data_IF_490241424410
#
_entry.id   IF_490241424410
#
_cell.length_a   1.000
_cell.length_b   1.000
_cell.length_c   1.000
_cell.angle_alpha   90.00
_cell.angle_beta   90.00
_cell.angle_gamma   90.00
#
_symmetry.space_group_name_H-M   'P 1'
#
loop_
_entity.id
_entity.type
_entity.pdbx_description
1 polymer ?
#
# COMPACT_ATOMS: atom_id res chain seq x y z
N UNK A 1 -44.37 -15.15 -4.24
CA UNK A 1 -43.45 -16.07 -3.45
C UNK A 1 -42.41 -14.82 -2.93
N UNK A 2 -42.41 -14.25 -1.96
CA UNK A 2 -41.29 -13.38 -1.11
C UNK A 2 -40.63 -14.19 -0.09
N UNK A 3 -39.46 -13.96 -0.24
CA UNK A 3 -38.59 -14.26 0.69
C UNK A 3 -37.43 -15.81 1.17
N UNK A 4 -36.39 -16.19 0.39
CA UNK A 4 -35.55 -16.68 1.35
C UNK A 4 -34.09 -15.87 1.57
N UNK A 5 -34.51 -14.43 1.49
CA UNK A 5 -32.86 -14.26 2.29
C UNK A 5 -32.46 -14.45 3.75
N UNK A 6 -31.63 -15.79 3.21
CA UNK A 6 -31.01 -16.59 4.17
C UNK A 6 -30.43 -15.06 5.05
N UNK A 7 -30.29 -14.81 6.07
CA UNK A 7 -30.34 -13.96 7.25
C UNK A 7 -28.91 -14.78 7.73
N UNK A 8 -27.54 -14.10 7.89
CA UNK A 8 -26.79 -14.73 7.77
C UNK A 8 -26.89 -14.37 9.64
N UNK A 9 -26.76 -15.72 10.42
CA UNK A 9 -26.29 -15.46 11.54
C UNK A 9 -25.11 -14.94 12.24
N UNK A 10 -24.71 -14.82 13.37
CA UNK A 10 -23.47 -14.13 14.07
C UNK A 10 -22.56 -15.12 14.25
N UNK A 11 -23.10 -16.68 13.95
CA UNK A 11 -21.28 -17.74 14.15
C UNK A 11 -21.43 -18.01 12.38
N UNK A 12 -21.76 -18.14 11.45
CA UNK A 12 -21.76 -17.77 10.22
C UNK A 12 -20.93 -16.53 9.39
N UNK A 13 -21.24 -15.88 9.79
CA UNK A 13 -20.83 -13.96 9.65
C UNK A 13 -19.22 -14.10 10.68
N UNK A 14 -19.12 -14.89 12.05
CA UNK A 14 -17.71 -14.97 12.54
C UNK A 14 -16.85 -15.94 11.67
N UNK A 15 -17.80 -16.98 11.08
CA UNK A 15 -16.55 -17.91 10.09
C UNK A 15 -16.56 -17.72 9.03
N UNK A 16 -17.21 -16.67 8.31
CA UNK A 16 -16.80 -16.10 6.79
C UNK A 16 -15.71 -14.80 7.26
N UNK A 17 -15.87 -14.11 8.25
CA UNK A 17 -14.74 -12.95 8.50
C UNK A 17 -13.28 -13.83 9.05
N UNK A 18 -12.90 -15.18 9.72
CA UNK A 18 -12.08 -15.98 9.74
C UNK A 18 -11.42 -16.70 8.38
N UNK A 19 -12.54 -16.95 7.78
CA UNK A 19 -12.18 -17.57 6.21
C UNK A 19 -11.27 -16.38 5.41
N UNK A 20 -12.13 -15.36 5.23
CA UNK A 20 -11.29 -14.39 4.34
C UNK A 20 -10.19 -13.46 5.55
N UNK A 21 -10.12 -13.86 6.58
CA UNK A 21 -8.25 -13.34 6.88
C UNK A 21 -7.46 -14.13 6.87
N UNK A 22 -7.97 -15.21 6.87
CA UNK A 22 -6.94 -16.10 6.07
C UNK A 22 -6.61 -16.69 4.45
N UNK A 23 -7.71 -16.07 3.88
CA UNK A 23 -7.11 -16.12 2.09
C UNK A 23 -6.23 -14.36 2.06
N UNK A 24 -6.05 -13.57 2.82
CA UNK A 24 -5.71 -12.44 3.26
C UNK A 24 -4.38 -12.53 3.87
N UNK A 25 -4.36 -13.49 4.43
CA UNK A 25 -3.56 -13.84 5.59
C UNK A 25 -1.58 -14.05 4.73
N UNK A 26 -1.50 -13.83 3.75
CA UNK A 26 -0.58 -13.92 2.85
C UNK A 26 0.70 -12.67 2.81
N UNK A 27 -0.82 -11.42 2.50
CA UNK A 27 -0.40 -10.15 2.24
C UNK A 27 -1.03 -9.12 2.90
N UNK A 28 -1.30 -9.45 4.59
CA UNK A 28 -1.42 -9.31 5.65
C UNK A 28 0.18 -9.09 6.62
N UNK A 29 0.43 -8.18 7.39
CA UNK A 29 1.54 -7.95 8.41
C UNK A 29 1.41 -9.47 8.71
N UNK A 30 2.59 -9.84 8.97
CA UNK A 30 2.31 -10.83 9.97
C UNK A 30 2.26 -11.19 11.42
N UNK A 31 3.01 -10.13 11.93
CA UNK A 31 2.89 -9.73 13.42
C UNK A 31 1.40 -9.20 13.80
N UNK A 32 0.28 -8.82 12.33
CA UNK A 32 -1.01 -8.91 13.10
C UNK A 32 -1.75 -9.76 13.11
N UNK A 33 -1.30 -10.77 12.16
CA UNK A 33 -2.06 -12.24 12.08
C UNK A 33 -2.98 -12.64 13.44
N UNK A 34 -1.62 -12.60 14.25
CA UNK A 34 -2.41 -13.48 15.78
C UNK A 34 -3.72 -12.68 16.50
N UNK A 35 -3.14 -11.55 16.82
CA UNK A 35 -4.00 -10.62 17.27
C UNK A 35 -5.73 -10.61 16.19
N UNK A 36 -5.63 -10.33 14.85
CA UNK A 36 -6.53 -11.30 14.08
C UNK A 36 -7.32 -12.29 14.37
N UNK A 37 -6.68 -13.27 14.43
CA UNK A 37 -7.56 -14.59 14.85
C UNK A 37 -7.87 -14.69 15.98
N UNK A 38 -7.54 -13.89 16.95
CA UNK A 38 -7.71 -14.01 18.64
C UNK A 38 -9.44 -13.44 18.19
N UNK A 39 -9.50 -12.27 17.54
CA UNK A 39 -10.46 -11.80 17.45
C UNK A 39 -11.65 -12.66 16.85
N UNK A 40 -11.39 -13.30 15.78
CA UNK A 40 -12.32 -14.45 15.61
C UNK A 40 -12.57 -15.38 16.43
N UNK A 41 -11.67 -16.01 17.04
CA UNK A 41 -11.42 -17.12 18.25
C UNK A 41 -12.67 -16.74 18.95
N UNK A 42 -12.79 -15.21 19.52
CA UNK A 42 -13.47 -14.46 20.43
C UNK A 42 -14.86 -14.57 19.84
N UNK A 43 -15.12 -14.71 18.86
CA UNK A 43 -16.61 -14.19 18.03
C UNK A 43 -16.94 -12.55 17.63
N UNK A 44 -15.91 -12.11 17.76
CA UNK A 44 -15.83 -10.34 17.79
C UNK A 44 -15.61 -9.92 15.96
N UNK A 45 -16.28 -10.49 15.21
CA UNK A 45 -16.44 -10.29 14.01
C UNK A 45 -16.17 -8.78 13.55
N UNK A 46 -17.19 -8.10 13.73
CA UNK A 46 -17.15 -6.81 13.46
C UNK A 46 -15.94 -5.73 13.92
N UNK A 47 -15.03 -6.34 15.27
CA UNK A 47 -13.71 -5.92 15.33
C UNK A 47 -12.88 -6.10 14.41
N UNK A 48 -13.44 -7.90 13.95
CA UNK A 48 -11.93 -7.90 13.07
C UNK A 48 -11.98 -7.64 11.89
N UNK A 49 -13.11 -7.33 11.27
CA UNK A 49 -13.53 -6.49 9.57
C UNK A 49 -13.64 -5.36 9.97
N UNK A 50 -13.66 -4.69 11.15
CA UNK A 50 -13.09 -3.15 10.79
C UNK A 50 -11.47 -3.20 10.74
N UNK A 51 -10.49 -3.88 10.86
CA UNK A 51 -9.38 -4.20 11.22
C UNK A 51 -8.53 -4.85 10.27
N UNK A 52 -9.53 -5.25 9.29
CA UNK A 52 -9.36 -6.32 8.12
C UNK A 52 -9.44 -4.76 7.09
N UNK A 53 -10.12 -4.25 7.05
CA UNK A 53 -10.86 -2.86 6.39
C UNK A 53 -9.60 -1.70 6.84
N UNK A 54 -9.08 -1.49 7.98
CA UNK A 54 -8.24 -0.66 8.02
C UNK A 54 -6.78 -0.97 7.56
N UNK A 55 -6.49 -2.11 7.27
CA UNK A 55 -4.92 -2.57 6.80
C UNK A 55 -5.16 -2.60 5.48
N UNK A 56 -6.31 -3.00 4.68
CA UNK A 56 -6.94 -2.96 2.89
C UNK A 56 -6.59 -1.70 2.86
N UNK A 57 -6.80 -0.86 3.23
CA UNK A 57 -7.08 0.93 3.63
C UNK A 57 -5.93 1.35 3.08
N UNK A 58 -5.26 1.42 4.39
CA UNK A 58 -3.86 1.86 4.50
C UNK A 58 -2.68 1.54 4.31
N UNK A 59 -3.02 0.40 4.00
CA UNK A 59 -1.56 0.15 3.13
C UNK A 59 -2.02 -0.62 1.82
N UNK A 60 -2.72 -0.43 0.91
CA UNK A 60 -3.52 -0.37 -0.09
C UNK A 60 -3.31 -1.40 -0.59
N UNK A 61 -3.46 -2.61 0.62
CA UNK A 61 -3.42 -4.29 0.45
C UNK A 61 -4.53 -4.62 -1.22
N UNK A 62 -3.82 -5.19 -1.71
CA UNK A 62 -4.42 -5.63 -3.05
C UNK A 62 -5.73 -6.75 -2.69
N UNK A 63 -6.75 -6.59 -3.07
CA UNK A 63 -7.98 -7.94 -2.65
C UNK A 63 -8.19 -8.17 -4.41
N UNK A 64 -8.78 -9.12 -4.74
CA UNK A 64 -9.30 -9.85 -6.09
C UNK A 64 -10.82 -9.37 -6.17
N UNK A 65 -11.56 -9.74 -6.91
CA UNK A 65 -12.98 -9.11 -7.47
C UNK A 65 -13.95 -10.00 -6.36
N UNK A 66 -13.96 -11.23 -6.32
CA UNK A 66 -13.95 -12.39 -4.66
C UNK A 66 -14.45 -11.70 -3.78
N UNK A 67 -12.81 -11.82 -3.06
CA UNK A 67 -12.61 -11.16 -1.97
C UNK A 67 -13.24 -9.74 -1.46
N UNK A 68 -13.63 -8.83 -2.19
CA UNK A 68 -13.93 -7.50 -2.08
C UNK A 68 -15.76 -7.91 -2.16
N UNK A 69 -16.21 -8.73 -3.02
CA UNK A 69 -17.80 -8.98 -3.13
C UNK A 69 -18.03 -10.00 -1.88
N UNK A 70 -16.91 -10.66 -0.97
CA UNK A 70 -17.37 -11.33 0.50
C UNK A 70 -17.10 -10.25 1.28
N UNK A 71 -16.26 -9.32 1.42
CA UNK A 71 -16.10 -8.36 2.34
C UNK A 71 -17.32 -7.44 2.40
N UNK A 72 -17.82 -7.18 1.09
CA UNK A 72 -18.91 -6.33 1.06
C UNK A 72 -20.18 -7.10 1.69
N UNK A 73 -20.51 -8.28 1.27
CA UNK A 73 -21.75 -8.99 2.00
C UNK A 73 -21.51 -9.21 3.60
N UNK A 74 -20.23 -9.64 3.77
CA UNK A 74 -19.81 -9.22 5.34
C UNK A 74 -20.36 -7.90 5.93
N UNK A 75 -19.74 -7.11 5.34
CA UNK A 75 -19.87 -5.72 6.25
C UNK A 75 -21.49 -5.17 5.92
N UNK A 76 -22.01 -5.85 4.93
CA UNK A 76 -23.59 -5.74 5.14
C UNK A 76 -24.55 -6.21 6.17
N UNK A 77 -24.08 -7.14 7.02
CA UNK A 77 -24.47 -8.20 8.26
C UNK A 77 -24.32 -7.49 9.30
N UNK A 78 -22.90 -6.45 8.77
CA UNK A 78 -22.86 -6.06 10.03
C UNK A 78 -23.46 -4.33 11.03
N UNK A 79 -24.16 -4.13 11.83
CA UNK A 79 -25.07 -3.35 12.12
C UNK A 79 -24.13 -2.18 12.31
N UNK A 80 -24.83 -0.79 11.28
CA UNK A 80 -23.83 0.22 10.95
C UNK A 80 -23.68 1.24 12.13
N UNK A 81 -24.24 0.56 13.97
CA UNK A 81 -23.53 1.13 14.52
C UNK A 81 -23.14 0.27 15.77
N UNK A 82 -22.70 -0.74 15.25
CA UNK A 82 -21.94 -2.01 15.96
C UNK A 82 -20.89 -1.33 16.41
N UNK A 83 -20.23 -0.46 16.72
CA UNK A 83 -19.34 0.44 17.24
C UNK A 83 -19.13 1.71 17.09
N UNK A 84 -17.84 1.88 17.93
CA UNK A 84 -17.29 3.35 17.04
C UNK A 84 -15.86 2.62 15.93
N UNK A 85 -16.57 1.76 15.22
CA UNK A 85 -15.68 1.43 14.33
C UNK A 85 -15.74 2.27 12.82
N UNK A 86 -14.85 3.02 12.70
CA UNK A 86 -15.17 4.18 11.91
C UNK A 86 -15.35 3.64 9.94
N UNK A 87 -14.48 2.34 9.69
CA UNK A 87 -14.36 1.75 8.51
C UNK A 87 -15.58 1.22 7.98
N UNK A 88 -16.44 0.35 8.98
CA UNK A 88 -17.74 0.07 9.21
C UNK A 88 -18.82 1.16 9.36
N UNK A 89 -18.92 2.11 9.64
CA UNK A 89 -19.49 3.03 9.82
C UNK A 89 -19.82 3.86 8.97
N UNK A 90 -18.37 3.83 8.00
CA UNK A 90 -18.40 4.34 6.36
C UNK A 90 -17.83 3.61 5.38
N UNK A 91 -18.56 2.27 5.45
CA UNK A 91 -18.45 1.03 4.49
C UNK A 91 -18.45 1.80 3.13
N UNK A 92 -19.22 2.58 2.62
CA UNK A 92 -19.10 2.82 0.89
C UNK A 92 -17.84 3.31 1.01
N UNK A 93 -17.48 4.13 1.70
CA UNK A 93 -16.41 5.03 1.29
C UNK A 93 -15.12 4.10 1.85
N UNK A 94 -15.17 3.08 2.73
CA UNK A 94 -14.30 1.78 2.76
C UNK A 94 -13.63 1.14 1.69
N UNK A 95 -14.92 0.85 1.25
CA UNK A 95 -15.33 -0.66 -0.20
C UNK A 95 -15.02 0.33 -1.04
N UNK A 96 -14.92 1.70 -1.23
CA UNK A 96 -14.42 2.45 -2.77
C UNK A 96 -12.82 2.85 -2.30
N UNK A 97 -12.38 3.01 -1.52
CA UNK A 97 -11.09 2.95 -1.51
C UNK A 97 -9.93 1.68 -0.90
N UNK A 98 -10.96 0.45 -1.42
CA UNK A 98 -9.70 -0.82 -1.30
C UNK A 98 -10.09 -1.03 -2.82
N UNK A 99 -8.47 -1.38 -2.75
CA UNK A 99 -7.91 -2.06 -3.97
C UNK A 99 -8.32 -3.61 -4.69
N UNK A 100 -8.38 -3.47 -6.29
CA UNK A 100 -8.97 -4.12 -6.32
C UNK A 100 -8.10 -4.77 -7.67
N UNK A 101 -7.62 -5.96 -7.77
CA UNK A 101 -6.63 -6.39 -8.71
C UNK A 101 -6.91 -7.97 -9.21
N UNK A 102 -6.92 -8.81 -10.35
CA UNK A 102 -6.87 -9.77 -10.76
C UNK A 102 -5.79 -10.67 -10.00
N UNK A 103 -4.79 -10.24 -10.06
CA UNK A 103 -3.48 -10.79 -9.01
C UNK A 103 -3.13 -9.84 -7.85
N UNK A 104 -3.50 -9.43 -6.75
CA UNK A 104 -3.26 -9.17 -6.16
C UNK A 104 -1.26 -9.54 -5.57
N UNK A 105 -1.22 -8.43 -5.80
CA UNK A 105 0.68 -8.77 -5.17
C UNK A 105 0.75 -8.94 -3.44
N UNK A 106 1.38 -9.85 -3.38
CA UNK A 106 2.24 -9.89 -2.28
C UNK A 106 3.30 -9.41 -1.81
N UNK A 107 3.54 -8.72 -1.10
CA UNK A 107 4.83 -7.77 -0.62
C UNK A 107 5.33 -8.43 0.30
N UNK A 108 6.60 -9.14 -0.33
CA UNK A 108 7.61 -10.24 0.59
C UNK A 108 8.25 -8.89 1.88
N UNK A 109 8.78 -9.73 2.47
CA UNK A 109 10.42 -9.22 3.05
C UNK A 109 11.85 -8.95 2.28
N UNK A 110 11.53 -10.33 1.17
CA UNK A 110 12.92 -9.93 0.36
C UNK A 110 12.27 -8.89 -0.71
N UNK A 111 10.71 -8.17 -0.53
CA UNK A 111 10.14 -6.70 -1.74
C UNK A 111 11.01 -5.86 -1.27
N UNK A 112 10.72 -5.77 0.43
CA UNK A 112 11.32 -4.69 1.27
C UNK A 112 12.42 -4.65 1.12
N UNK A 113 13.46 -5.21 1.66
CA UNK A 113 14.55 -4.98 0.82
C UNK A 113 15.18 -4.69 0.11
N UNK A 114 14.85 -5.51 -0.82
CA UNK A 114 15.38 -5.36 -2.16
C UNK A 114 14.95 -3.63 -2.66
N UNK A 115 13.54 -2.77 -2.39
CA UNK A 115 13.25 -1.89 -2.27
C UNK A 115 14.28 -0.69 -1.59
N UNK A 116 14.77 -1.08 -0.15
CA UNK A 116 15.34 -0.60 0.37
C UNK A 116 16.97 -0.20 -0.05
N UNK A 117 17.43 -1.51 -0.52
CA UNK A 117 18.92 -1.63 -0.63
C UNK A 117 18.92 -1.07 -2.57
N UNK A 118 18.36 -1.28 -3.41
CA UNK A 118 17.77 -0.48 -4.76
C UNK A 118 17.63 1.15 -4.16
N UNK A 119 16.85 1.84 -3.47
CA UNK A 119 16.41 3.19 -3.30
C UNK A 119 18.19 3.88 -2.83
N UNK A 120 18.95 3.64 -2.09
CA UNK A 120 20.07 3.18 -1.24
C UNK A 120 21.06 3.33 -2.40
N UNK A 121 21.11 2.39 -3.20
CA UNK A 121 22.43 2.41 -4.39
C UNK A 121 21.78 3.33 -5.20
N UNK A 122 20.84 3.37 -5.57
CA UNK A 122 20.19 4.97 -6.74
C UNK A 122 20.62 6.21 -6.03
N UNK A 123 20.93 6.74 -4.96
CA UNK A 123 20.86 7.82 -3.61
C UNK A 123 22.19 7.91 -4.27
N UNK A 124 22.91 6.86 -3.83
CA UNK A 124 24.34 7.14 -3.57
C UNK A 124 25.02 7.22 -5.11
N UNK A 125 24.30 6.88 -6.03
CA UNK A 125 24.94 6.88 -7.15
C UNK A 125 24.88 8.65 -7.68
N UNK A 126 24.19 9.26 -6.71
CA UNK A 126 24.02 10.73 -7.55
C UNK A 126 25.17 11.70 -6.26
N UNK A 127 25.61 10.97 -5.32
CA UNK A 127 26.06 11.75 -4.19
C UNK A 127 27.01 12.47 -4.41
N UNK A 128 27.58 12.70 -5.61
CA UNK A 128 28.78 13.34 -6.30
C UNK A 128 27.96 14.95 -7.19
N UNK A 129 26.83 14.33 -7.34
CA UNK A 129 26.04 15.52 -8.11
C UNK A 129 24.87 16.12 -7.25
N UNK A 130 24.66 15.97 -6.09
CA UNK A 130 23.89 16.35 -5.39
C UNK A 130 24.91 17.55 -4.30
N UNK A 131 23.29 18.54 -3.60
CA UNK A 131 23.99 19.20 -2.72
C UNK A 131 24.46 18.61 -1.17
N UNK A 132 25.74 18.61 -0.38
CA UNK A 132 25.65 17.74 0.64
C UNK A 132 24.38 17.54 1.88
N UNK A 133 23.95 18.45 1.66
CA UNK A 133 22.89 18.96 2.87
C UNK A 133 21.56 17.86 2.49
N UNK A 134 21.30 18.21 1.12
CA UNK A 134 20.37 17.00 0.42
C UNK A 134 20.33 15.82 0.65
N UNK A 135 22.01 15.36 0.25
CA UNK A 135 22.56 13.97 0.48
C UNK A 135 21.91 13.64 1.68
N UNK A 136 22.57 14.49 2.66
CA UNK A 136 22.51 13.97 4.42
C UNK A 136 21.18 13.69 4.54
N UNK A 137 20.17 14.51 4.16
CA UNK A 137 19.04 14.33 4.80
C UNK A 137 18.21 13.57 3.65
N UNK A 138 18.90 12.78 2.58
CA UNK A 138 18.24 11.83 1.84
C UNK A 138 18.47 10.26 2.16
N UNK A 139 19.53 10.27 2.68
CA UNK A 139 20.07 9.10 3.91
C UNK A 139 19.94 8.63 4.92
N UNK A 140 19.48 10.03 5.73
CA UNK A 140 18.05 9.53 6.77
C UNK A 140 17.12 9.26 6.75
N UNK A 141 16.58 9.02 5.46
CA UNK A 141 15.41 9.21 4.81
C UNK A 141 15.40 7.24 4.58
N UNK A 142 16.33 7.36 4.01
CA UNK A 142 16.81 5.91 3.50
C UNK A 142 16.88 4.84 4.71
N UNK A 143 17.69 5.76 5.96
CA UNK A 143 17.88 4.54 6.75
C UNK A 143 16.95 4.49 7.98
N UNK A 144 16.00 5.46 7.70
CA UNK A 144 14.24 4.94 8.59
C UNK A 144 13.24 4.70 7.96
N UNK A 145 13.43 4.12 6.54
CA UNK A 145 12.98 3.61 5.74
C UNK A 145 11.95 4.33 5.29
N UNK A 146 12.04 5.76 5.09
CA UNK A 146 11.38 6.42 4.61
C UNK A 146 11.05 6.60 2.89
N UNK A 147 11.49 5.31 2.25
CA UNK A 147 12.00 5.28 0.68
C UNK A 147 11.06 5.71 -0.12
N UNK A 148 9.39 6.20 0.12
CA UNK A 148 8.60 7.07 -0.54
C UNK A 148 8.80 8.87 -1.08
N UNK A 149 9.29 9.20 0.64
CA UNK A 149 9.57 10.17 0.78
C UNK A 149 10.89 11.10 0.17
N UNK A 150 12.04 9.98 0.40
CA UNK A 150 13.28 9.55 -0.39
C UNK A 150 13.08 9.46 -1.57
N UNK A 151 12.60 8.95 -2.58
CA UNK A 151 12.48 8.49 -4.03
C UNK A 151 11.71 10.17 -4.68
N UNK A 152 10.75 10.49 -3.46
CA UNK A 152 9.87 12.09 -3.75
C UNK A 152 10.33 12.84 -4.12
N UNK A 153 11.44 13.50 -3.16
CA UNK A 153 12.85 14.42 -3.21
C UNK A 153 13.66 14.35 -3.90
N UNK A 154 14.32 12.99 -4.16
CA UNK A 154 15.61 12.91 -4.97
C UNK A 154 14.88 13.03 -6.52
N UNK A 155 13.67 12.99 -7.01
CA UNK A 155 13.03 13.42 -8.32
C UNK A 155 13.26 14.37 -8.06
N UNK A 156 12.88 14.97 -7.26
CA UNK A 156 11.71 16.48 -7.00
C UNK A 156 13.44 17.10 -7.52
N UNK A 157 15.12 16.75 -7.00
CA UNK A 157 16.02 17.33 -6.84
C UNK A 157 16.28 17.03 -8.59
N UNK A 158 16.35 16.16 -8.89
CA UNK A 158 16.92 15.57 -10.57
C UNK A 158 16.57 16.52 -11.23
N UNK A 159 14.55 16.64 -11.32
CA UNK A 159 13.78 17.61 -12.53
C UNK A 159 14.22 19.30 -11.69
N UNK A 160 14.16 19.35 -10.81
CA UNK A 160 14.21 21.17 -10.69
C UNK A 160 15.75 21.73 -10.57
N UNK A 161 16.83 20.64 -10.93
CA UNK A 161 17.97 21.31 -10.71
C UNK A 161 18.80 20.85 -11.81
N UNK A 162 18.08 20.06 -12.56
CA UNK A 162 18.51 19.61 -13.72
C UNK A 162 19.80 19.00 -14.01
N UNK A 163 19.61 17.54 -12.66
CA UNK A 163 20.86 16.85 -12.52
C UNK A 163 21.11 16.56 -13.53
N UNK A 164 22.33 16.04 -14.59
CA UNK A 164 22.35 14.89 -15.48
C UNK A 164 21.99 13.65 -14.82
N UNK A 165 21.28 12.64 -15.58
CA UNK A 165 20.92 11.33 -15.60
C UNK A 165 21.14 10.50 -16.77
N UNK A 166 21.89 9.40 -16.56
CA UNK A 166 22.09 8.61 -17.93
C UNK A 166 21.11 7.40 -17.81
N UNK A 167 20.59 7.18 -19.09
CA UNK A 167 19.65 6.32 -19.40
C UNK A 167 19.35 4.83 -18.43
N UNK A 168 20.86 4.11 -17.99
CA UNK A 168 20.47 3.40 -16.08
C UNK A 168 20.09 3.60 -15.21
N UNK A 169 20.51 5.01 -14.96
CA UNK A 169 19.46 5.54 -13.87
C UNK A 169 18.31 5.83 -13.82
N UNK A 170 18.04 6.67 -14.87
CA UNK A 170 17.00 6.91 -15.58
C UNK A 170 15.93 5.63 -15.39
N UNK A 171 15.99 4.44 -15.68
CA UNK A 171 15.66 3.22 -15.83
C UNK A 171 15.43 2.68 -14.08
N UNK A 172 16.49 2.59 -13.36
CA UNK A 172 16.40 2.10 -12.20
C UNK A 172 15.36 3.18 -11.33
N UNK A 173 15.47 4.93 -11.66
CA UNK A 173 14.50 5.27 -10.95
C UNK A 173 13.19 5.26 -11.53
N UNK A 174 12.84 5.06 -12.63
CA UNK A 174 11.92 4.70 -13.32
C UNK A 174 11.58 2.75 -12.57
N UNK A 175 12.00 1.98 -12.39
CA UNK A 175 11.68 0.41 -11.68
C UNK A 175 11.20 1.29 -10.43
N UNK A 176 12.00 1.98 -9.17
CA UNK A 176 11.64 2.36 -8.22
C UNK A 176 10.41 3.02 -8.46
N UNK A 177 10.35 4.12 -9.21
CA UNK A 177 8.80 4.48 -9.14
C UNK A 177 7.45 3.85 -9.37
N UNK A 178 7.88 2.94 -9.74
CA UNK A 178 6.73 1.92 -10.15
C UNK A 178 6.25 0.47 -8.65
N UNK A 179 7.21 0.73 -7.97
CA UNK A 179 6.76 0.19 -6.84
C UNK A 179 5.63 0.76 -6.19
N UNK A 180 5.33 2.12 -6.04
CA UNK A 180 4.57 2.80 -5.62
C UNK A 180 3.59 2.70 -6.15
N UNK A 181 1.84 3.31 -5.99
CA UNK A 181 0.71 2.94 -6.95
C UNK A 181 0.66 4.99 -6.58
N UNK A 182 -0.16 5.44 -7.85
CA UNK A 182 -0.18 6.93 -7.58
C UNK A 182 -1.25 7.09 -6.90
N UNK A 183 -2.05 5.93 -6.31
CA UNK A 183 -3.10 6.36 -5.07
C UNK A 183 -2.58 6.23 -3.94
N UNK A 184 -1.62 5.28 -3.40
CA UNK A 184 -1.16 5.27 -2.15
C UNK A 184 -0.07 6.57 -1.80
N UNK A 185 0.03 7.41 -3.13
CA UNK A 185 1.74 8.70 -2.38
C UNK A 185 0.39 9.95 -3.28
N UNK A 186 -0.38 10.15 -3.15
CA UNK A 186 -1.43 11.19 -3.60
C UNK A 186 -0.68 12.25 -3.60
N UNK A 187 0.36 12.44 -2.20
CA UNK A 187 0.56 13.67 -1.58
C UNK A 187 2.21 13.50 -2.13
N UNK A 188 2.75 13.16 -2.77
CA UNK A 188 4.15 13.15 -3.21
C UNK A 188 3.77 12.98 -4.88
N UNK A 189 3.77 14.28 -5.39
CA UNK A 189 3.71 14.21 -6.87
C UNK A 189 4.72 14.00 -7.57
N UNK A 190 5.97 13.60 -7.78
CA UNK A 190 7.11 13.20 -8.42
C UNK A 190 6.56 12.06 -8.50
N UNK A 191 6.16 10.98 -7.57
CA UNK A 191 5.83 9.75 -7.73
C UNK A 191 4.45 9.68 -8.72
N UNK A 192 3.47 10.25 -7.70
CA UNK A 192 2.21 10.30 -8.61
C UNK A 192 1.78 10.40 -10.18
N UNK A 193 2.81 11.21 -10.55
CA UNK A 193 2.70 11.80 -11.84
C UNK A 193 4.47 11.28 -12.67
N UNK A 194 4.60 9.87 -12.22
CA UNK A 194 5.61 9.82 -12.62
C UNK A 194 6.43 9.95 -14.38
N UNK A 195 5.01 9.59 -15.36
CA UNK A 195 5.27 9.80 -16.66
C UNK A 195 6.08 11.24 -16.58
N UNK A 196 5.09 12.15 -16.07
CA UNK A 196 6.23 13.28 -16.46
C UNK A 196 7.21 13.47 -15.48
N UNK A 197 7.33 13.04 -14.31
CA UNK A 197 8.56 12.94 -13.78
C UNK A 197 9.56 12.39 -14.74
N UNK A 198 9.90 11.57 -15.63
CA UNK A 198 10.79 10.64 -16.02
C UNK A 198 11.05 11.51 -17.56
N UNK A 199 9.88 11.90 -17.63
CA UNK A 199 9.52 12.87 -19.14
C UNK A 199 10.74 13.95 -18.96
N UNK A 200 11.01 14.67 -17.80
CA UNK A 200 11.06 15.80 -17.26
C UNK A 200 12.93 15.87 -16.91
N UNK A 201 12.96 14.85 -16.79
CA UNK A 201 14.49 14.23 -16.62
C UNK A 201 15.78 15.03 -17.70
N UNK A 202 16.99 15.81 -17.16
CA UNK A 202 17.84 15.76 -18.34
C UNK A 202 18.86 14.27 -18.63
N UNK A 203 18.30 13.76 -19.30
CA UNK A 203 19.16 11.94 -19.89
C UNK A 203 19.92 12.73 -20.68
N UNK A 204 21.40 12.63 -20.60
CA UNK A 204 22.82 12.49 -21.11
C UNK A 204 23.57 11.11 -21.24
N UNK A 205 24.14 11.25 -22.22
CA UNK A 205 24.73 9.65 -22.73
C UNK A 205 25.81 9.59 -21.73
N UNK A 206 26.37 10.43 -20.88
CA UNK A 206 27.50 10.37 -19.53
C UNK A 206 27.41 11.21 -18.35
N UNK A 207 27.60 10.86 -17.34
CA UNK A 207 27.22 11.72 -16.08
C UNK A 207 27.81 12.80 -16.01
#
# INVERSE_FOLDING_TARGET
MNGDRTTMDAARLNEAARELLEQLADRLPQRRLAPYRALGEAGESASLLNEICKILVNRHTEVTPAEKETLTRLLDVVPADAGDYDYINHRDRTLAAIHVADRPRVVTHDDMRKLSADSRALLERFADRLPPNRLEEYRTLSDVGEWGMLLHLLSASLVTRQIPVNPAERDALAALLNWFRPATVANLAYIRDRENTLASLNVTDQP
#
